data_IF_208893407300
#
_entry.id   IF_208893407300
#
_cell.length_a   1.000
_cell.length_b   1.000
_cell.length_c   1.000
_cell.angle_alpha   90.00
_cell.angle_beta   90.00
_cell.angle_gamma   90.00
#
_symmetry.space_group_name_H-M   'P 1'
#
loop_
_entity.id
_entity.type
_entity.pdbx_description
1 polymer ?
#
# COMPACT_ATOMS: atom_id res chain seq x y z
N UNK A 1 -12.10 17.16 -3.08
CA UNK A 1 -12.32 15.88 -2.85
C UNK A 1 -11.40 15.37 -1.92
N UNK A 2 -11.40 14.64 -0.93
CA UNK A 2 -10.13 14.26 0.07
C UNK A 2 -9.31 13.23 -0.85
N UNK A 3 -8.10 13.59 -0.90
CA UNK A 3 -7.13 12.91 -1.24
C UNK A 3 -7.08 11.60 -0.53
N UNK A 4 -7.08 10.62 -1.65
CA UNK A 4 -6.90 8.42 -1.16
C UNK A 4 -5.64 8.51 -1.51
N UNK A 5 -4.55 8.29 -0.41
CA UNK A 5 -3.54 7.71 -0.14
C UNK A 5 -2.87 5.91 0.66
N UNK A 6 -2.79 5.03 -0.93
CA UNK A 6 -2.85 3.51 -0.41
C UNK A 6 -1.04 3.43 0.39
N UNK A 7 -1.21 3.27 1.41
CA UNK A 7 0.27 2.37 1.75
C UNK A 7 0.41 0.98 1.29
N UNK A 8 1.21 1.02 0.22
CA UNK A 8 2.55 0.12 0.36
C UNK A 8 3.47 -0.95 1.25
N UNK A 9 3.47 -1.87 1.16
CA UNK A 9 3.96 -2.67 2.34
C UNK A 9 5.25 -1.99 3.13
N UNK A 10 6.16 -0.79 2.06
CA UNK A 10 7.30 -0.26 2.62
C UNK A 10 6.61 0.77 3.85
N UNK A 11 5.70 1.63 3.24
CA UNK A 11 5.32 2.50 3.89
C UNK A 11 4.29 1.92 5.24
N UNK A 12 3.62 0.86 5.01
CA UNK A 12 2.98 0.05 6.11
C UNK A 12 4.04 -0.18 6.97
N UNK A 13 4.94 -0.84 6.69
CA UNK A 13 6.09 -1.72 7.82
C UNK A 13 6.73 -0.82 8.35
N UNK A 14 7.29 0.15 7.70
CA UNK A 14 8.00 1.15 8.76
C UNK A 14 6.89 2.18 9.09
N UNK A 15 5.41 2.37 9.27
CA UNK A 15 4.64 3.29 10.29
C UNK A 15 4.54 2.45 11.43
N UNK A 16 4.39 1.01 11.36
CA UNK A 16 3.94 0.09 12.14
C UNK A 16 5.16 -0.48 13.38
N UNK A 17 6.30 -0.03 13.27
CA UNK A 17 7.76 -0.48 13.51
C UNK A 17 7.11 0.41 15.02
N UNK A 18 8.10 -0.20 15.69
CA UNK A 18 8.29 0.58 17.73
C UNK A 18 8.11 1.82 17.46
N UNK A 19 8.28 2.54 18.55
CA UNK A 19 8.73 3.73 19.01
C UNK A 19 9.86 4.37 19.09
N UNK A 20 10.04 5.18 18.50
CA UNK A 20 11.76 5.35 18.95
C UNK A 20 12.25 5.50 17.68
N UNK A 21 12.12 4.65 16.39
CA UNK A 21 12.60 4.13 15.32
C UNK A 21 12.85 5.87 14.63
N UNK A 22 13.88 6.22 13.94
CA UNK A 22 13.94 7.56 13.23
C UNK A 22 12.72 7.77 12.40
N UNK A 23 12.64 6.70 11.16
CA UNK A 23 12.13 6.42 9.88
C UNK A 23 10.75 5.84 10.72
N UNK A 24 10.29 5.28 11.33
CA UNK A 24 8.92 5.30 11.71
C UNK A 24 8.67 6.66 12.46
N UNK A 25 8.82 7.17 13.17
CA UNK A 25 8.69 8.16 13.59
C UNK A 25 8.00 9.58 12.62
N UNK A 26 8.56 9.77 11.86
CA UNK A 26 9.07 10.72 10.19
C UNK A 26 7.78 10.04 10.04
N UNK A 27 7.48 9.13 9.60
CA UNK A 27 6.09 8.32 8.26
C UNK A 27 4.85 8.34 9.51
N UNK A 28 5.13 8.01 10.31
CA UNK A 28 3.95 8.58 11.59
C UNK A 28 3.65 10.32 11.14
N UNK A 29 4.38 10.84 11.85
CA UNK A 29 4.53 12.24 11.73
C UNK A 29 3.73 12.74 9.92
N UNK A 30 3.80 11.97 9.01
CA UNK A 30 3.69 12.09 7.67
C UNK A 30 2.04 11.73 7.11
N UNK A 31 1.86 10.68 7.93
CA UNK A 31 0.35 10.14 8.19
C UNK A 31 -0.34 11.17 9.19
N UNK A 32 -0.20 11.77 10.04
CA UNK A 32 -0.88 12.38 10.58
C UNK A 32 -1.05 13.80 10.30
N UNK A 33 0.08 13.99 9.48
CA UNK A 33 -0.23 15.74 8.53
C UNK A 33 -1.46 15.01 7.33
N UNK A 34 -1.08 14.10 7.06
CA UNK A 34 -1.94 13.55 5.36
C UNK A 34 -3.33 13.66 6.04
N UNK A 35 -3.66 13.27 7.56
CA UNK A 35 -5.11 13.26 8.29
C UNK A 35 -5.54 14.43 8.42
N UNK A 36 -4.52 15.52 8.90
CA UNK A 36 -4.86 16.58 9.14
C UNK A 36 -5.49 17.76 7.86
N UNK A 37 -5.32 17.09 7.00
CA UNK A 37 -5.85 17.62 5.80
C UNK A 37 -6.50 17.29 4.69
N UNK A 38 -7.43 16.71 5.56
CA UNK A 38 -8.45 15.34 5.28
C UNK A 38 -8.29 14.30 4.07
N UNK A 39 -6.79 13.70 3.91
CA UNK A 39 -6.60 12.50 2.87
C UNK A 39 -7.42 11.25 4.10
N UNK A 40 -7.51 10.47 3.58
CA UNK A 40 -7.90 9.31 3.82
C UNK A 40 -6.51 8.33 3.33
N UNK A 41 -6.31 7.81 4.63
CA UNK A 41 -5.07 6.97 4.17
C UNK A 41 -5.53 5.61 4.74
N UNK A 42 -5.13 4.61 3.37
CA UNK A 42 -5.58 3.16 3.33
C UNK A 42 -4.59 2.38 3.38
N UNK A 43 -5.33 1.41 3.77
CA UNK A 43 -4.06 -0.12 4.27
C UNK A 43 -4.86 -1.34 3.11
N UNK A 44 -4.38 -1.29 1.67
CA UNK A 44 -4.64 -2.18 0.80
C UNK A 44 -4.38 -3.70 1.44
N UNK A 45 -5.45 -4.69 1.33
CA UNK A 45 -5.27 -6.16 1.87
C UNK A 45 -4.13 -6.79 1.30
N UNK A 46 -3.31 -6.48 0.11
CA UNK A 46 -2.25 -7.33 -0.30
C UNK A 46 -0.61 -6.30 0.42
N UNK A 47 -0.99 -5.19 1.14
CA UNK A 47 0.36 -4.64 1.61
C UNK A 47 -0.11 -5.36 3.03
N UNK A 48 -1.25 -5.30 3.52
CA UNK A 48 -1.28 -5.92 4.65
C UNK A 48 -0.54 -7.66 4.94
N UNK A 49 -0.81 -8.20 3.81
CA UNK A 49 -0.34 -9.52 3.00
C UNK A 49 1.11 -9.64 3.61
N UNK A 50 1.64 -8.51 2.56
CA UNK A 50 3.33 -8.54 2.32
C UNK A 50 3.67 -8.20 3.73
N UNK A 51 3.54 -7.42 4.60
CA UNK A 51 4.02 -7.26 6.16
C UNK A 51 3.56 -8.16 6.66
N UNK A 52 2.27 -8.79 6.90
CA UNK A 52 2.17 -9.54 8.11
C UNK A 52 2.52 -10.95 7.80
N UNK A 53 3.03 -11.45 6.54
CA UNK A 53 3.38 -12.69 6.15
C UNK A 53 5.23 -12.93 6.95
N UNK A 54 6.01 -11.75 6.72
CA UNK A 54 7.21 -11.43 7.06
C UNK A 54 7.06 -11.92 8.98
N UNK A 55 5.78 -10.74 9.32
CA UNK A 55 6.48 -10.95 10.64
C UNK A 55 5.67 -11.94 10.80
N UNK A 56 4.51 -12.60 10.59
CA UNK A 56 4.40 -14.28 11.07
C UNK A 56 5.66 -15.59 10.83
N UNK A 57 6.38 -15.07 9.66
CA UNK A 57 7.67 -15.77 9.56
C UNK A 57 8.76 -15.79 10.45
N UNK A 58 8.70 -14.96 11.14
CA UNK A 58 9.95 -14.68 11.96
C UNK A 58 9.13 -14.70 13.79
N UNK A 59 7.90 -14.99 13.95
CA UNK A 59 7.06 -15.19 14.69
C UNK A 59 7.09 -14.41 15.62
N UNK A 60 6.77 -12.92 15.24
CA UNK A 60 6.88 -11.19 15.29
C UNK A 60 5.35 -11.06 15.92
N UNK A 61 4.63 -11.58 16.84
CA UNK A 61 3.32 -11.40 17.44
C UNK A 61 3.51 -10.11 18.07
N UNK A 62 3.87 -9.20 18.14
CA UNK A 62 4.29 -7.92 19.10
C UNK A 62 4.23 -6.78 17.55
N UNK A 63 4.71 -7.44 16.07
CA UNK A 63 5.00 -6.18 15.49
C UNK A 63 3.32 -6.57 14.70
N UNK A 64 2.77 -8.21 14.73
CA UNK A 64 1.38 -8.30 14.23
C UNK A 64 0.68 -7.37 15.08
N UNK A 65 0.89 -7.32 16.56
CA UNK A 65 -0.38 -6.66 17.01
C UNK A 65 -0.11 -4.82 16.51
N UNK A 66 1.22 -4.47 16.22
CA UNK A 66 0.80 -2.85 16.05
C UNK A 66 0.38 -2.85 14.55
N UNK A 67 0.31 -3.86 13.72
CA UNK A 67 0.00 -3.68 12.35
C UNK A 67 -1.59 -3.48 12.80
N UNK A 68 -2.31 -4.44 13.68
CA UNK A 68 -3.26 -4.56 13.79
C UNK A 68 -4.02 -3.41 14.06
N UNK A 69 -2.99 -2.72 15.27
CA UNK A 69 -3.85 -1.46 16.07
C UNK A 69 -3.75 -0.22 14.72
N UNK A 70 -2.68 -0.11 13.98
CA UNK A 70 -2.84 0.81 12.79
C UNK A 70 -3.80 0.79 12.42
N UNK A 71 -4.47 -0.92 11.66
CA UNK A 71 -5.72 -0.74 10.89
C UNK A 71 -7.17 -0.93 11.09
N UNK A 72 -7.01 -0.90 12.87
CA UNK A 72 -8.41 -0.52 13.09
C UNK A 72 -8.14 0.65 14.21
N UNK A 73 -7.39 1.39 13.86
CA UNK A 73 -7.14 2.88 14.75
C UNK A 73 -8.11 4.40 14.20
N UNK A 74 -8.64 3.81 12.60
CA UNK A 74 -9.34 4.73 12.01
C UNK A 74 -10.14 3.53 11.32
N UNK A 75 -11.67 3.68 11.34
CA UNK A 75 -12.57 2.67 10.42
C UNK A 75 -12.92 2.91 9.37
N UNK A 76 -12.88 1.46 8.20
CA UNK A 76 -12.27 1.70 6.93
C UNK A 76 -11.13 1.99 6.23
N UNK A 77 -9.96 2.13 7.42
CA UNK A 77 -8.15 2.30 6.96
C UNK A 77 -7.96 0.75 6.32
N UNK A 78 -8.72 0.11 6.28
CA UNK A 78 -8.14 -1.52 5.73
C UNK A 78 -9.04 -1.77 4.88
N UNK A 79 -8.58 -1.77 3.76
CA UNK A 79 -9.09 -2.09 2.39
C UNK A 79 -8.81 -3.34 1.90
N UNK A 80 -10.13 -4.46 1.68
CA UNK A 80 -10.49 -5.87 1.93
C UNK A 80 -10.14 -5.69 0.19
N UNK A 81 -9.19 -6.89 -0.31
CA UNK A 81 -9.49 -7.60 -1.30
C UNK A 81 -11.08 -7.44 -2.17
N UNK A 82 -11.31 -7.45 -3.02
CA UNK A 82 -12.77 -7.23 -3.43
C UNK A 82 -12.35 -8.34 -4.78
N UNK A 83 -13.62 -8.95 -5.58
CA UNK A 83 -13.75 -9.54 -6.44
C UNK A 83 -13.25 -9.26 -7.91
N UNK A 84 -13.78 -8.08 -8.21
CA UNK A 84 -13.58 -7.22 -9.11
C UNK A 84 -11.95 -6.69 -9.14
N UNK A 85 -11.70 -6.15 -7.84
CA UNK A 85 -9.62 -5.71 -8.04
C UNK A 85 -8.98 -7.27 -8.70
N UNK A 86 -9.40 -8.41 -7.73
CA UNK A 86 -9.13 -9.25 -7.92
C UNK A 86 -8.66 -10.38 -9.26
N UNK A 87 -9.95 -9.71 -10.26
CA UNK A 87 -10.52 -10.07 -11.54
C UNK A 87 -9.24 -8.80 -12.45
N UNK A 88 -9.58 -8.05 -11.82
CA UNK A 88 -8.57 -6.76 -12.58
C UNK A 88 -6.74 -7.16 -12.54
N UNK A 89 -6.76 -7.72 -11.57
CA UNK A 89 -4.85 -8.17 -11.08
C UNK A 89 -4.99 -8.80 -12.01
N UNK A 90 -5.89 -9.97 -12.24
CA UNK A 90 -5.22 -10.94 -13.26
C UNK A 90 -5.11 -10.28 -15.01
N UNK A 91 -6.01 -9.39 -15.36
CA UNK A 91 -5.47 -8.78 -16.80
C UNK A 91 -4.11 -7.87 -16.64
N UNK A 92 -4.17 -7.10 -15.44
CA UNK A 92 -2.75 -6.40 -15.12
C UNK A 92 -1.26 -7.56 -15.45
N UNK A 93 -1.83 -8.65 -15.02
CA UNK A 93 -0.65 -9.27 -14.92
C UNK A 93 -0.29 -9.92 -16.09
N UNK A 94 -1.16 -10.45 -17.19
CA UNK A 94 -1.03 -11.03 -18.22
C UNK A 94 -0.74 -9.70 -18.90
N UNK A 95 -1.44 -8.49 -18.94
CA UNK A 95 -0.64 -7.22 -19.68
C UNK A 95 0.56 -7.59 -19.57
N UNK A 96 1.00 -7.35 -17.79
CA UNK A 96 2.58 -6.54 -18.15
C UNK A 96 3.33 -8.03 -18.51
N UNK A 97 2.86 -9.44 -18.58
CA UNK A 97 3.92 -10.60 -19.10
C UNK A 97 3.72 -10.85 -20.83
N UNK A 98 2.66 -10.19 -21.10
CA UNK A 98 2.53 -10.14 -22.81
C UNK A 98 3.05 -9.03 -23.11
N UNK A 99 3.55 -7.74 -22.73
CA UNK A 99 4.33 -6.71 -22.85
C UNK A 99 5.91 -7.43 -23.30
N UNK A 100 6.04 -8.72 -22.18
CA UNK A 100 7.76 -8.64 -22.83
C UNK A 100 8.37 -8.10 -22.35
N UNK A 101 8.18 -7.10 -20.74
CA UNK A 101 8.92 -6.57 -20.22
C UNK A 101 9.34 -7.10 -18.88
N UNK A 102 10.55 -7.05 -18.92
CA UNK A 102 11.60 -7.71 -17.66
C UNK A 102 10.78 -7.35 -16.76
N UNK A 103 10.11 -7.75 -15.97
CA UNK A 103 9.87 -7.13 -14.60
C UNK A 103 10.70 -8.48 -13.62
N UNK A 104 10.74 -8.08 -12.67
CA UNK A 104 11.05 -8.62 -11.23
C UNK A 104 10.44 -10.14 -10.93
N UNK A 105 10.83 -11.14 -10.42
CA UNK A 105 10.08 -12.75 -10.77
C UNK A 105 8.81 -12.72 -10.44
N UNK A 106 8.16 -13.47 -10.71
CA UNK A 106 6.27 -13.56 -11.13
C UNK A 106 5.63 -13.45 -9.91
N UNK A 107 6.23 -13.86 -8.39
CA UNK A 107 5.80 -13.85 -7.67
C UNK A 107 5.89 -11.92 -6.84
N UNK A 108 6.82 -10.93 -7.36
CA UNK A 108 6.92 -9.98 -6.92
C UNK A 108 5.64 -9.03 -7.96
N UNK A 109 5.84 -9.74 -9.18
CA UNK A 109 4.39 -9.21 -9.86
C UNK A 109 3.14 -9.72 -9.56
N UNK A 110 2.82 -10.22 -9.05
CA UNK A 110 1.57 -10.76 -7.59
C UNK A 110 1.13 -9.50 -7.16
N UNK A 111 1.55 -9.17 -6.18
CA UNK A 111 2.11 -7.94 -4.96
C UNK A 111 1.24 -6.92 -5.83
N UNK A 112 1.95 -6.34 -6.65
CA UNK A 112 2.54 -5.14 -7.53
C UNK A 112 1.03 -4.64 -8.54
N UNK A 113 0.55 -6.20 -9.07
CA UNK A 113 -0.65 -6.02 -9.95
C UNK A 113 -1.90 -5.98 -9.04
N UNK A 114 -1.98 -6.80 -8.23
CA UNK A 114 -3.03 -6.64 -7.39
C UNK A 114 -3.18 -5.24 -5.89
N UNK A 115 -1.91 -4.60 -5.62
CA UNK A 115 -2.03 -3.26 -5.22
C UNK A 115 -2.70 -2.45 -6.11
N UNK A 116 -1.85 -2.44 -7.36
CA UNK A 116 -2.21 -1.56 -8.20
C UNK A 116 -4.18 -2.09 -8.47
N UNK A 117 -4.64 -3.07 -8.84
CA UNK A 117 -5.83 -3.33 -8.84
C UNK A 117 -7.07 -2.55 -7.74
N UNK A 118 -6.19 -3.14 -6.57
CA UNK A 118 -6.98 -1.98 -5.12
C UNK A 118 -7.29 -0.98 -5.44
N UNK A 119 -6.51 -0.18 -5.56
CA UNK A 119 -6.02 1.42 -6.14
C UNK A 119 -6.99 1.61 -6.91
N UNK A 120 -7.49 1.13 -8.06
CA UNK A 120 -7.41 1.39 -9.70
C UNK A 120 -9.40 1.14 -9.48
N UNK A 121 -9.65 0.28 -8.92
CA UNK A 121 -11.24 0.11 -8.45
C UNK A 121 -11.70 0.33 -7.40
N UNK A 122 -11.22 1.44 -6.70
CA UNK A 122 -11.83 2.39 -5.86
C UNK A 122 -12.61 3.63 -6.46
N UNK A 123 -13.89 3.61 -6.09
CA UNK A 123 -14.83 4.36 -6.60
C UNK A 123 -14.55 5.98 -5.98
N UNK A 124 -13.07 6.49 -6.82
CA UNK A 124 -12.84 8.11 -6.35
C UNK A 124 -11.72 8.57 -7.80
N UNK A 125 -11.90 9.50 -7.81
CA UNK A 125 -11.55 10.00 -9.14
C UNK A 125 -10.00 10.00 -9.20
N UNK A 126 -9.32 9.48 -10.73
CA UNK A 126 -7.66 8.93 -10.66
C UNK A 126 -6.83 10.25 -10.12
N UNK A 127 -6.98 11.17 -10.24
CA UNK A 127 -6.13 12.23 -9.60
C UNK A 127 -5.87 12.61 -7.86
N UNK A 128 -7.37 11.93 -7.96
CA UNK A 128 -7.19 11.64 -6.11
C UNK A 128 -6.93 10.50 -5.34
N UNK A 129 -6.71 9.59 -6.41
CA UNK A 129 -5.28 8.72 -5.30
C UNK A 129 -3.80 8.44 -5.77
N UNK A 130 -3.42 8.22 -4.53
CA UNK A 130 -2.17 7.71 -5.17
C UNK A 130 -1.55 6.69 -4.04
N UNK A 131 -0.51 5.49 -4.78
CA UNK A 131 -0.34 4.67 -3.88
C UNK A 131 1.52 5.23 -3.43
N UNK A 132 1.40 5.53 -2.25
CA UNK A 132 2.55 5.47 -1.22
C UNK A 132 3.65 4.41 -1.16
N UNK A 133 4.48 4.37 -1.61
CA UNK A 133 5.68 3.49 -2.00
C UNK A 133 7.45 3.72 -1.53
N UNK A 134 7.76 2.95 -0.86
CA UNK A 134 9.20 3.10 -0.71
C UNK A 134 10.29 3.04 -2.16
N UNK A 135 9.91 2.01 -2.93
CA UNK A 135 10.11 2.31 -4.65
C UNK A 135 8.83 2.38 -4.98
N UNK A 136 8.96 3.09 -6.24
CA UNK A 136 7.87 2.79 -7.47
C UNK A 136 7.89 1.63 -8.06
N UNK A 137 9.33 1.21 -8.92
CA UNK A 137 9.57 0.47 -9.49
C UNK A 137 8.29 0.14 -10.76
N UNK A 138 7.89 -1.17 -10.45
CA UNK A 138 7.19 -1.63 -11.62
C UNK A 138 5.29 -0.66 -11.27
N UNK A 139 5.22 -0.25 -10.09
CA UNK A 139 4.05 -0.18 -9.82
C UNK A 139 3.48 1.10 -10.96
N UNK A 140 4.44 1.87 -11.15
CA UNK A 140 4.32 3.21 -11.94
C UNK A 140 4.00 3.01 -13.51
N UNK A 141 3.87 1.75 -13.86
CA UNK A 141 3.21 1.27 -14.94
C UNK A 141 1.74 1.02 -15.15
N UNK A 142 1.20 1.19 -13.54
CA UNK A 142 -0.23 0.42 -13.63
C UNK A 142 -1.16 1.42 -13.13
N UNK A 143 -0.46 2.52 -12.32
CA UNK A 143 -1.06 3.40 -11.24
C UNK A 143 -0.21 4.39 -10.93
N UNK A 144 -0.61 5.56 -10.32
CA UNK A 144 -0.36 6.92 -9.47
C UNK A 144 0.73 6.08 -8.21
N UNK A 145 1.75 6.31 -8.35
CA UNK A 145 2.54 5.77 -7.23
C UNK A 145 3.74 6.57 -7.04
N UNK A 146 4.68 7.35 -5.67
CA UNK A 146 5.12 8.16 -5.42
C UNK A 146 5.93 7.86 -4.25
N UNK A 147 7.05 7.69 -4.02
CA UNK A 147 8.12 7.36 -2.72
C UNK A 147 6.78 8.58 -1.50
N UNK A 148 6.73 7.60 -0.17
CA UNK A 148 6.00 8.48 0.34
C UNK A 148 6.61 9.39 1.22
N UNK A 149 8.02 9.65 1.17
CA UNK A 149 8.21 10.94 1.87
C UNK A 149 8.44 12.30 0.53
N UNK A 150 7.81 12.21 -0.61
CA UNK A 150 7.62 13.27 -1.70
C UNK A 150 6.05 13.75 -1.90
N UNK A 151 5.50 12.67 -1.05
CA UNK A 151 3.94 12.94 -0.92
C UNK A 151 3.96 14.35 -0.41
N UNK A 152 3.12 15.06 -0.64
CA UNK A 152 2.99 16.85 0.18
C UNK A 152 1.46 16.22 0.23
N UNK A 153 0.97 16.28 2.16
CA UNK A 153 0.28 16.19 2.58
C UNK A 153 -1.21 16.87 1.99
#
# INVERSE_FOLDING_TARGET
MSRVILLDAGPLGIVTKRRGVPDAEACRAWVARCLRQGALVLVPAIAYYEVCRELERMRNAIGLARVEAFCNAVPGRYLPLSDTALRLGCRLWAQARNAGTPTAAPSALDCDVLLAAQALTLDVPVADRIIAATNIGHLAQFVAAELWTRIIP
#
